data_IF_556424145415
#
_entry.id   IF_556424145415
#
_cell.length_a   1.000
_cell.length_b   1.000
_cell.length_c   1.000
_cell.angle_alpha   90.00
_cell.angle_beta   90.00
_cell.angle_gamma   90.00
#
_symmetry.space_group_name_H-M   'P 1'
#
loop_
_entity.id
_entity.type
_entity.pdbx_description
1 polymer ?
#
# COMPACT_ATOMS: atom_id res chain seq x y z
N UNK A 1 -20.82 -0.41 -11.25
CA UNK A 1 -20.41 0.65 -10.49
C UNK A 1 -19.23 -0.37 -9.48
N UNK A 2 -19.75 -0.83 -8.67
CA UNK A 2 -19.44 -1.66 -7.77
C UNK A 2 -17.46 -2.45 -8.30
N UNK A 3 -17.95 -2.83 -9.35
CA UNK A 3 -16.66 -4.17 -10.03
C UNK A 3 -15.17 -2.96 -10.49
N UNK A 4 -15.85 -1.62 -11.32
CA UNK A 4 -15.23 -0.53 -11.99
C UNK A 4 -14.59 0.40 -10.04
N UNK A 5 -15.25 0.36 -9.31
CA UNK A 5 -14.49 0.99 -7.82
C UNK A 5 -13.12 -0.02 -7.56
N UNK A 6 -13.61 -1.62 -7.38
CA UNK A 6 -12.99 -2.29 -7.12
C UNK A 6 -11.51 -2.08 -7.82
N UNK A 7 -11.55 -1.64 -8.86
CA UNK A 7 -10.40 -2.44 -10.22
C UNK A 7 -9.69 -1.11 -9.84
N UNK A 8 -10.43 0.28 -9.87
CA UNK A 8 -9.88 1.62 -9.46
C UNK A 8 -8.73 1.47 -8.19
N UNK A 9 -9.31 0.73 -7.37
CA UNK A 9 -9.11 0.68 -5.90
C UNK A 9 -7.28 -0.34 -6.21
N UNK A 10 -7.67 -1.27 -6.84
CA UNK A 10 -6.56 -2.29 -7.20
C UNK A 10 -5.31 -1.75 -8.07
N UNK A 11 -5.97 -1.48 -8.70
CA UNK A 11 -4.39 -0.33 -9.25
C UNK A 11 -3.81 0.70 -9.22
N UNK A 12 -4.76 1.34 -8.27
CA UNK A 12 -4.46 2.60 -7.14
C UNK A 12 -3.45 2.16 -6.13
N UNK A 13 -3.99 1.27 -5.54
CA UNK A 13 -3.20 0.69 -4.03
C UNK A 13 -2.17 -0.15 -4.55
N UNK A 14 -2.38 -0.73 -5.59
CA UNK A 14 -1.09 -1.16 -6.59
C UNK A 14 0.20 -0.23 -6.66
N UNK A 15 -0.37 0.64 -7.52
CA UNK A 15 0.70 1.80 -7.47
C UNK A 15 1.75 2.40 -6.58
N UNK A 16 0.97 2.33 -5.58
CA UNK A 16 1.33 3.12 -3.75
C UNK A 16 1.92 1.49 -3.81
N UNK A 17 1.98 0.34 -3.42
CA UNK A 17 2.25 -0.39 -3.00
C UNK A 17 3.79 -0.64 -4.01
N UNK A 18 3.80 -0.52 -5.07
CA UNK A 18 5.07 -0.93 -5.75
C UNK A 18 6.05 0.42 -5.70
N UNK A 19 5.42 1.78 -5.63
CA UNK A 19 6.23 2.86 -5.32
C UNK A 19 6.45 2.71 -3.70
N UNK A 20 6.37 1.89 -2.86
CA UNK A 20 6.40 1.64 -1.24
C UNK A 20 7.65 0.82 -1.74
N UNK A 21 7.57 -0.13 -2.65
CA UNK A 21 8.81 -1.11 -2.56
C UNK A 21 9.76 -0.52 -3.11
N UNK A 22 9.92 0.52 -4.24
CA UNK A 22 10.73 1.21 -4.88
C UNK A 22 11.42 2.06 -4.37
N UNK A 23 10.90 2.75 -3.42
CA UNK A 23 11.82 3.94 -3.03
C UNK A 23 12.92 3.75 -1.98
N UNK A 24 13.38 2.30 -1.27
CA UNK A 24 14.77 2.41 -0.48
C UNK A 24 15.59 2.19 -1.43
N UNK A 25 15.78 1.79 -2.88
CA UNK A 25 16.61 1.33 -3.71
C UNK A 25 16.47 2.25 -4.76
N UNK A 26 15.58 3.58 -4.33
CA UNK A 26 16.20 5.08 -5.33
C UNK A 26 16.65 5.61 -4.05
N UNK A 27 16.69 5.65 -3.13
CA UNK A 27 17.03 6.86 -2.17
C UNK A 27 18.77 6.77 -2.13
N UNK A 28 19.65 7.32 -2.01
CA UNK A 28 20.63 7.27 -1.33
C UNK A 28 20.64 8.08 -0.20
N UNK A 29 20.39 6.80 0.95
CA UNK A 29 20.96 7.19 2.45
C UNK A 29 21.78 7.76 3.02
N UNK A 30 23.46 8.01 2.46
CA UNK A 30 24.29 8.29 2.90
C UNK A 30 24.06 10.41 2.26
N UNK A 31 23.83 10.26 1.44
CA UNK A 31 23.90 11.72 0.83
C UNK A 31 22.59 12.30 0.76
N UNK A 32 22.46 13.22 2.19
CA UNK A 32 20.84 13.97 2.27
C UNK A 32 20.35 14.78 0.85
N UNK A 33 21.51 15.92 0.35
CA UNK A 33 20.84 16.51 -0.93
C UNK A 33 20.19 15.59 -2.14
N UNK A 34 20.45 14.40 -2.11
CA UNK A 34 19.58 13.28 -3.01
C UNK A 34 18.08 13.38 -2.61
N UNK A 35 17.43 13.38 -1.38
CA UNK A 35 16.78 13.43 -0.93
C UNK A 35 15.68 14.70 -0.17
N UNK A 36 16.69 16.15 0.20
CA UNK A 36 15.85 17.15 0.74
C UNK A 36 15.43 17.86 0.54
N UNK A 37 15.24 18.08 -1.11
CA UNK A 37 14.06 18.47 -2.13
C UNK A 37 12.75 17.65 -2.50
N UNK A 38 13.12 16.46 -1.95
CA UNK A 38 11.87 15.69 -2.09
C UNK A 38 10.29 16.00 -1.34
N UNK A 39 9.48 15.51 -1.67
CA UNK A 39 8.44 15.97 -0.89
C UNK A 39 8.15 14.84 0.59
N UNK A 40 8.62 15.25 1.93
CA UNK A 40 8.89 14.98 3.18
C UNK A 40 10.41 15.50 3.53
N UNK A 41 11.16 15.92 2.50
CA UNK A 41 12.60 16.60 3.15
C UNK A 41 12.28 17.54 4.02
N UNK A 42 13.38 18.29 4.40
CA UNK A 42 15.09 17.61 4.81
C UNK A 42 14.94 16.30 5.50
N UNK A 43 13.96 15.81 6.08
CA UNK A 43 14.33 14.54 7.08
C UNK A 43 14.22 13.48 6.14
N UNK A 44 15.45 12.42 5.76
CA UNK A 44 14.76 11.19 5.58
C UNK A 44 13.41 10.51 6.08
N UNK A 45 12.95 10.31 6.94
CA UNK A 45 12.11 9.95 7.72
C UNK A 45 10.46 10.43 6.95
N UNK A 46 10.50 12.22 6.97
CA UNK A 46 9.52 12.37 6.38
C UNK A 46 9.33 12.34 5.09
N UNK A 47 10.34 11.94 4.21
CA UNK A 47 10.17 11.41 2.60
C UNK A 47 10.03 9.96 2.49
N UNK A 48 10.63 8.84 3.49
CA UNK A 48 9.91 7.55 3.80
C UNK A 48 8.28 7.55 4.45
N UNK A 49 7.74 8.57 5.21
CA UNK A 49 6.56 8.47 5.29
C UNK A 49 5.39 8.87 3.82
N UNK A 50 6.30 9.99 3.39
CA UNK A 50 5.24 10.51 2.02
C UNK A 50 5.53 9.48 0.78
N UNK A 51 6.21 8.22 1.00
CA UNK A 51 6.26 7.61 0.20
C UNK A 51 5.98 5.91 -0.02
N UNK A 52 6.10 6.29 1.37
CA UNK A 52 6.27 4.60 1.45
C UNK A 52 4.49 4.53 2.40
N UNK A 53 4.11 5.35 3.20
CA UNK A 53 2.80 5.50 4.29
C UNK A 53 1.59 5.03 3.50
N UNK A 54 1.40 5.91 2.15
CA UNK A 54 0.04 5.32 1.42
C UNK A 54 0.40 4.24 0.77
N UNK A 55 1.70 3.32 0.25
CA UNK A 55 1.59 2.07 -0.34
C UNK A 55 1.21 0.96 1.19
N UNK A 56 1.48 1.34 2.50
CA UNK A 56 1.81 0.26 3.51
C UNK A 56 0.07 0.17 4.06
N UNK A 57 -0.75 1.76 3.61
CA UNK A 57 -2.39 1.92 4.34
C UNK A 57 -2.67 0.79 3.48
N UNK A 58 -2.43 0.96 1.73
CA UNK A 58 -2.85 0.02 0.96
C UNK A 58 -2.77 -1.37 1.21
N UNK A 59 -1.37 -1.92 1.70
CA UNK A 59 -1.72 -2.87 1.88
C UNK A 59 -2.51 -3.63 2.91
N UNK A 60 -2.39 -3.25 4.08
CA UNK A 60 -3.20 -3.14 4.92
C UNK A 60 -4.44 -3.16 5.05
N UNK A 61 -4.75 -2.29 4.04
CA UNK A 61 -6.44 -2.50 3.47
C UNK A 61 -6.93 -3.50 2.65
N UNK A 62 -5.93 -3.60 2.03
CA UNK A 62 -6.20 -5.15 0.80
C UNK A 62 -6.25 -6.39 1.88
N UNK A 63 -4.90 -6.53 2.37
CA UNK A 63 -4.71 -7.51 3.91
C UNK A 63 -5.97 -8.25 4.60
N UNK A 64 -6.65 -6.77 4.85
CA UNK A 64 -8.20 -6.90 5.91
C UNK A 64 -9.10 -7.47 5.00
N UNK A 65 -8.88 -6.48 3.57
CA UNK A 65 -10.62 -7.05 2.56
C UNK A 65 -10.23 -8.75 2.08
N UNK A 66 -9.52 -8.92 2.34
CA UNK A 66 -9.10 -10.39 1.53
C UNK A 66 -9.50 -11.31 2.92
N UNK A 67 -8.94 -11.12 3.84
CA UNK A 67 -9.31 -11.74 5.07
C UNK A 67 -10.94 -11.77 5.41
N UNK A 68 -11.24 -10.53 5.36
CA UNK A 68 -12.51 -10.63 5.89
C UNK A 68 -13.61 -11.27 4.25
N UNK A 69 -13.31 -11.15 3.25
CA UNK A 69 -13.71 -12.14 2.52
C UNK A 69 -13.61 -13.50 2.56
N UNK A 70 -12.44 -13.86 3.21
CA UNK A 70 -12.73 -15.51 3.67
C UNK A 70 -13.38 -15.42 4.51
N UNK A 71 -13.46 -15.20 5.94
CA UNK A 71 -14.29 -15.44 6.98
C UNK A 71 -15.63 -15.65 6.32
N UNK A 72 -16.33 -14.81 5.29
CA UNK A 72 -17.88 -14.99 5.20
C UNK A 72 -18.16 -16.12 4.27
N UNK A 73 -16.68 -16.46 3.46
CA UNK A 73 -16.90 -17.88 3.11
C UNK A 73 -17.23 -19.06 3.53
N UNK A 74 -16.30 -19.24 4.89
CA UNK A 74 -16.39 -20.26 6.21
C UNK A 74 -17.61 -20.25 6.80
N UNK A 75 -18.26 -19.02 6.86
CA UNK A 75 -19.83 -18.86 7.74
C UNK A 75 -21.26 -18.93 6.54
N UNK A 76 -20.38 -19.46 5.40
CA UNK A 76 -21.73 -19.52 3.99
C UNK A 76 -21.73 -20.90 3.80
N UNK A 77 -20.63 -22.12 3.85
CA UNK A 77 -20.71 -23.30 4.14
C UNK A 77 -20.92 -23.68 5.36
N UNK A 78 -21.99 -24.53 5.98
CA UNK A 78 -22.39 -25.23 6.82
C UNK A 78 -23.25 -26.38 6.73
N UNK A 79 -22.63 -27.64 7.14
CA UNK A 79 -22.26 -28.96 6.43
C UNK A 79 -23.18 -30.10 6.37
N UNK A 80 -24.33 -29.62 5.68
CA UNK A 80 -25.56 -30.04 5.48
C UNK A 80 -26.40 -30.14 3.83
N UNK A 81 -25.06 -30.24 2.98
CA UNK A 81 -24.91 -30.60 1.58
C UNK A 81 -24.46 -31.95 1.41
#
# INVERSE_FOLDING_TARGET
>A
MKRVLWLIAFVVGGFFIVRALIEPFVIDFSDPSSYENDWGGPSLIGVLLVHMGPGVIAALLIIRGLRKADRRKDEGGDPLD
#
